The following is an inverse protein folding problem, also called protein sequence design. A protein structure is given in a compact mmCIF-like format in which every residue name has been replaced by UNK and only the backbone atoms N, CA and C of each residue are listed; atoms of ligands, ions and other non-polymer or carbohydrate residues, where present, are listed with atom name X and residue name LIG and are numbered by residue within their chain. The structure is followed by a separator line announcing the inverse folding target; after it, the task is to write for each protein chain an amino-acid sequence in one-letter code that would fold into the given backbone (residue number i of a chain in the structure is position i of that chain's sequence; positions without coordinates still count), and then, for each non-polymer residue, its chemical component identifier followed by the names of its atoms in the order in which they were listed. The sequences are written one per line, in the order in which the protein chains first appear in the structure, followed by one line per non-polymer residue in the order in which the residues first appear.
data_IF_141209971295
#
_entry.id   IF_141209971295
#
_cell.length_a   1.000
_cell.length_b   1.000
_cell.length_c   1.000
_cell.angle_alpha   90.00
_cell.angle_beta   90.00
_cell.angle_gamma   90.00
#
_symmetry.space_group_name_H-M   'P 1'
#
loop_
_entity.id
_entity.type
_entity.pdbx_description
1 polymer ?
#
# COMPACT_ATOMS: atom_id res chain seq x y z
N UNK A 1 -39.77 1.02 14.11
CA UNK A 1 -38.64 1.09 13.49
C UNK A 1 -38.17 0.15 13.10
N UNK A 2 -38.03 -0.19 11.75
CA UNK A 2 -36.96 -0.75 10.78
C UNK A 2 -35.89 -0.80 11.24
N UNK A 3 -34.59 -1.53 11.47
CA UNK A 3 -33.65 -1.18 11.21
C UNK A 3 -32.99 -1.50 10.09
N UNK A 4 -32.41 -0.49 9.56
CA UNK A 4 -31.51 -0.30 8.32
C UNK A 4 -30.81 -1.18 8.53
N UNK A 5 -30.69 -3.07 8.09
CA UNK A 5 -29.54 -3.86 7.86
C UNK A 5 -28.52 -3.39 7.45
N UNK A 6 -26.82 -2.90 7.42
CA UNK A 6 -25.83 -2.59 6.95
C UNK A 6 -25.97 -4.11 6.00
N UNK A 7 -25.54 -3.98 4.98
CA UNK A 7 -25.51 -5.53 4.35
C UNK A 7 -24.07 -5.80 4.58
N UNK A 8 -24.03 -6.98 5.22
CA UNK A 8 -22.76 -7.54 5.63
C UNK A 8 -21.69 -7.62 4.55
N UNK A 9 -20.03 -7.32 4.32
CA UNK A 9 -19.44 -7.57 3.12
C UNK A 9 -19.54 -9.20 2.99
N UNK A 10 -19.74 -9.27 1.58
CA UNK A 10 -19.86 -10.68 0.96
C UNK A 10 -18.41 -11.02 0.34
N UNK A 11 -17.39 -11.62 1.90
CA UNK A 11 -16.29 -12.47 1.50
C UNK A 11 -16.31 -13.63 0.12
N UNK A 12 -16.29 -13.52 -0.64
CA UNK A 12 -15.93 -14.58 -1.63
C UNK A 12 -14.69 -15.84 -1.74
N UNK A 13 -14.72 -16.99 -1.85
CA UNK A 13 -14.45 -18.05 -1.07
C UNK A 13 -13.26 -17.42 -1.85
N UNK A 14 -11.72 -18.44 -1.16
CA UNK A 14 -10.82 -17.89 -1.59
C UNK A 14 -10.72 -18.24 -2.65
N UNK A 15 -9.69 -17.70 -3.71
CA UNK A 15 -9.67 -18.58 -5.49
C UNK A 15 -8.41 -19.38 -5.03
N UNK A 16 -8.74 -20.97 -5.72
CA UNK A 16 -7.85 -21.58 -5.77
C UNK A 16 -6.88 -21.61 -7.12
N UNK A 17 -5.63 -21.81 -6.54
CA UNK A 17 -4.56 -21.84 -7.72
C UNK A 17 -5.02 -23.06 -8.48
N UNK A 18 -4.99 -22.64 -10.39
CA UNK A 18 -4.42 -23.39 -10.93
C UNK A 18 -3.14 -24.20 -10.99
N UNK A 19 -3.45 -25.32 -11.92
CA UNK A 19 -1.82 -26.42 -11.32
C UNK A 19 -0.86 -25.41 -12.60
N UNK A 20 -1.13 -24.22 -13.44
CA UNK A 20 0.08 -23.82 -13.76
C UNK A 20 0.60 -22.28 -12.52
N UNK A 21 -0.25 -22.01 -11.91
CA UNK A 21 0.09 -21.05 -10.80
C UNK A 21 0.40 -21.40 -9.99
N UNK A 22 0.24 -23.33 -9.28
CA UNK A 22 0.90 -24.09 -8.52
C UNK A 22 1.89 -23.83 -8.50
N UNK A 23 2.27 -24.55 -9.85
CA UNK A 23 4.11 -24.65 -10.67
C UNK A 23 4.78 -23.47 -10.57
N UNK A 24 3.93 -22.51 -10.94
CA UNK A 24 4.52 -21.20 -11.57
C UNK A 24 5.56 -21.17 -9.90
N UNK A 25 4.59 -21.13 -8.72
CA UNK A 25 4.69 -20.45 -7.10
C UNK A 25 6.13 -21.58 -6.66
N UNK A 26 6.33 -22.65 -7.27
CA UNK A 26 7.31 -24.00 -6.95
C UNK A 26 8.42 -23.28 -7.34
N UNK A 27 8.45 -22.92 -8.82
CA UNK A 27 9.85 -22.22 -9.90
C UNK A 27 10.35 -21.62 -9.12
N UNK A 28 9.30 -20.31 -8.59
CA UNK A 28 9.88 -18.99 -8.08
C UNK A 28 10.31 -19.49 -6.38
N UNK A 29 9.95 -19.72 -5.77
CA UNK A 29 10.05 -20.40 -4.52
C UNK A 29 11.30 -20.97 -4.83
N UNK A 30 12.00 -22.28 -5.45
CA UNK A 30 12.89 -22.62 -5.83
C UNK A 30 14.01 -21.64 -6.48
N UNK A 31 13.54 -20.56 -7.17
CA UNK A 31 14.36 -19.50 -7.66
C UNK A 31 15.13 -19.28 -6.67
N UNK A 32 14.29 -18.37 -5.72
CA UNK A 32 14.36 -17.64 -4.56
C UNK A 32 15.37 -18.31 -3.68
N UNK A 33 15.66 -19.00 -3.51
CA UNK A 33 16.37 -20.33 -2.38
C UNK A 33 17.79 -20.28 -3.20
N UNK A 34 18.13 -20.24 -4.58
CA UNK A 34 18.98 -20.45 -5.17
C UNK A 34 19.66 -19.38 -5.72
N UNK A 35 19.01 -17.73 -5.63
CA UNK A 35 19.45 -16.67 -6.48
C UNK A 35 19.51 -15.95 -5.29
N UNK A 36 20.16 -15.91 -3.84
CA UNK A 36 19.96 -14.77 -2.84
C UNK A 36 20.53 -13.59 -3.76
N UNK A 37 19.92 -12.75 -2.79
CA UNK A 37 20.10 -10.53 -3.05
C UNK A 37 21.60 -10.67 -2.67
N UNK A 38 22.55 -10.20 -3.31
CA UNK A 38 24.05 -9.69 -2.53
C UNK A 38 23.88 -8.72 -1.75
N UNK A 39 23.68 -8.90 -0.54
CA UNK A 39 24.10 -7.04 0.75
C UNK A 39 24.97 -6.94 0.10
N UNK A 40 25.05 -5.74 -0.11
CA UNK A 40 27.37 -5.11 -0.05
C UNK A 40 26.73 -3.58 0.83
N UNK A 41 27.52 -3.91 2.18
CA UNK A 41 27.45 -2.51 3.16
C UNK A 41 28.64 -1.70 3.22
N UNK A 42 28.69 -0.88 2.72
CA UNK A 42 29.99 -0.30 2.97
C UNK A 42 29.60 1.77 2.98
N UNK A 43 28.02 2.40 3.66
CA UNK A 43 28.07 3.85 3.65
C UNK A 43 27.06 3.31 4.93
N UNK A 44 26.74 4.26 5.87
CA UNK A 44 25.81 4.65 6.72
C UNK A 44 24.52 4.42 6.32
N UNK A 45 23.60 3.12 7.20
CA UNK A 45 23.01 2.93 6.60
C UNK A 45 21.18 3.99 7.55
N UNK A 46 20.79 4.44 6.29
CA UNK A 46 19.51 5.07 6.47
C UNK A 46 18.47 4.03 7.17
N UNK A 47 17.84 4.22 8.47
CA UNK A 47 16.81 3.64 8.97
C UNK A 47 15.54 3.85 8.59
N UNK A 48 14.99 3.30 7.82
CA UNK A 48 13.33 3.51 7.57
C UNK A 48 12.55 2.52 8.17
N UNK A 49 11.49 3.21 9.09
CA UNK A 49 10.75 2.32 10.10
C UNK A 49 9.29 2.40 9.46
N UNK A 50 8.78 0.99 8.64
CA UNK A 50 7.74 0.81 7.89
C UNK A 50 6.17 0.22 8.87
N UNK A 51 5.26 0.71 8.93
CA UNK A 51 4.26 0.29 9.74
C UNK A 51 3.17 0.49 8.31
N UNK A 52 2.10 -0.10 9.21
CA UNK A 52 0.64 -0.01 8.32
C UNK A 52 -0.79 -0.49 9.33
N UNK A 53 -1.57 -0.53 8.52
CA UNK A 53 -2.76 -1.08 9.21
C UNK A 53 -2.98 -0.89 11.31
N UNK A 54 -2.36 0.41 11.58
CA UNK A 54 -2.55 -0.04 12.90
C UNK A 54 -4.01 0.37 13.54
N UNK A 55 -4.90 0.77 12.54
CA UNK A 55 -6.09 0.98 13.25
C UNK A 55 -6.81 1.27 15.07
N UNK A 56 -6.24 2.38 14.72
CA UNK A 56 -6.06 3.02 16.20
C UNK A 56 -5.05 2.96 17.32
N UNK A 57 -4.33 1.37 17.07
CA UNK A 57 -3.28 1.41 17.99
C UNK A 57 -2.14 1.93 17.63
N UNK A 58 -1.33 2.46 18.88
CA UNK A 58 0.01 2.93 18.63
C UNK A 58 0.99 2.18 19.65
N UNK A 59 1.65 1.40 18.67
CA UNK A 59 2.74 0.35 19.10
C UNK A 59 4.29 1.10 19.66
N UNK A 60 4.87 1.11 20.37
CA UNK A 60 6.14 1.24 20.43
C UNK A 60 7.29 0.91 19.29
N UNK A 61 7.53 2.00 18.63
CA UNK A 61 8.50 2.25 17.66
C UNK A 61 9.83 2.21 17.74
N UNK A 62 10.94 1.57 16.83
CA UNK A 62 12.20 1.42 17.06
C UNK A 62 12.79 3.06 16.14
N UNK A 63 13.53 3.69 16.71
CA UNK A 63 14.28 4.87 16.20
C UNK A 63 15.11 4.66 15.05
N UNK A 64 14.66 6.16 14.15
CA UNK A 64 15.14 5.91 12.66
C UNK A 64 15.14 6.97 12.22
N UNK A 65 15.00 7.41 11.52
CA UNK A 65 15.29 8.54 10.38
C UNK A 65 13.89 8.90 9.67
N UNK A 66 13.46 7.91 9.11
CA UNK A 66 12.45 8.39 8.05
C UNK A 66 10.95 7.05 9.16
N UNK A 67 9.69 7.55 9.39
CA UNK A 67 8.94 6.61 9.56
C UNK A 67 7.77 7.18 8.27
N UNK A 68 7.14 5.86 7.89
CA UNK A 68 6.39 5.59 6.72
C UNK A 68 5.42 4.65 7.41
N UNK A 69 4.18 5.01 7.07
CA UNK A 69 2.89 4.85 7.48
C UNK A 69 1.69 4.13 5.97
N UNK A 70 1.69 3.06 6.03
CA UNK A 70 1.05 2.78 4.45
C UNK A 70 -0.52 2.19 4.78
N UNK A 71 -1.18 3.68 5.21
CA UNK A 71 -2.61 3.63 5.77
C UNK A 71 -3.05 2.72 6.59
N UNK A 72 -4.74 3.36 6.80
CA UNK A 72 -5.24 2.10 7.83
C UNK A 72 -5.04 2.71 9.54
N UNK A 73 -4.58 4.33 9.32
CA UNK A 73 -4.29 5.26 11.02
C UNK A 73 -5.62 4.45 11.77
N UNK A 74 -6.84 4.60 11.18
CA UNK A 74 -7.90 4.49 11.46
C UNK A 74 -8.90 3.11 11.65
N UNK A 75 -9.72 2.94 12.53
CA UNK A 75 -11.05 1.52 12.57
C UNK A 75 -12.13 2.52 11.71
N UNK A 76 -12.55 3.52 11.78
CA UNK A 76 -13.82 3.64 11.13
C UNK A 76 -13.52 5.20 10.22
N UNK A 77 -12.51 5.94 10.60
CA UNK A 77 -12.03 7.27 9.89
C UNK A 77 -12.33 8.58 9.93
N UNK A 78 -12.84 8.36 11.46
CA UNK A 78 -13.40 9.39 12.21
C UNK A 78 -12.33 10.44 12.60
N UNK A 79 -13.35 11.53 12.90
CA UNK A 79 -11.66 12.56 12.84
C UNK A 79 -11.18 12.26 14.08
N UNK A 80 -12.00 12.22 14.89
CA UNK A 80 -10.86 11.94 16.37
C UNK A 80 -10.22 10.93 16.51
N UNK A 81 -10.46 9.73 15.48
CA UNK A 81 -9.52 8.50 15.68
C UNK A 81 -8.23 9.04 14.66
N UNK A 82 -8.26 9.67 13.29
CA UNK A 82 -7.65 10.44 12.81
C UNK A 82 -6.78 11.16 13.67
N UNK A 83 -7.50 12.22 14.13
CA UNK A 83 -6.59 13.20 15.37
C UNK A 83 -6.03 12.53 16.22
N UNK A 84 -6.21 11.67 17.18
CA UNK A 84 -5.58 10.88 17.62
C UNK A 84 -4.21 10.03 17.63
N UNK A 85 -4.23 9.36 15.72
CA UNK A 85 -3.11 8.84 15.33
C UNK A 85 -1.92 9.38 14.66
N UNK A 86 -2.51 10.93 13.98
CA UNK A 86 -1.28 12.22 14.12
C UNK A 86 -0.71 12.64 15.26
N UNK A 87 -1.55 12.77 16.32
CA UNK A 87 -0.66 12.92 17.60
C UNK A 87 -0.21 12.10 17.91
N UNK A 88 -0.28 10.86 18.26
CA UNK A 88 0.72 9.85 18.29
C UNK A 88 1.73 9.89 17.22
N UNK A 89 1.73 9.95 15.76
CA UNK A 89 2.53 9.94 15.16
C UNK A 89 3.68 11.41 15.38
N UNK A 90 3.33 12.28 15.50
CA UNK A 90 4.29 13.75 15.92
C UNK A 90 4.87 13.91 17.15
N UNK A 91 4.28 12.40 18.49
CA UNK A 91 5.38 12.16 19.48
C UNK A 91 6.74 11.48 18.89
N UNK A 92 6.54 10.81 17.85
CA UNK A 92 7.52 10.01 17.36
C UNK A 92 9.15 10.58 17.11
N UNK A 93 9.94 10.08 17.84
CA UNK A 93 11.55 11.10 17.49
C UNK A 93 11.70 11.03 16.13
N UNK A 94 11.37 10.49 14.81
CA UNK A 94 11.62 10.66 13.59
C UNK A 94 11.81 12.05 13.16
N UNK A 95 12.80 12.20 12.41
CA UNK A 95 12.74 13.23 11.71
C UNK A 95 11.91 13.49 10.52
N UNK A 96 11.62 12.58 10.02
CA UNK A 96 10.41 12.30 8.88
C UNK A 96 9.12 11.37 9.30
N UNK A 97 8.09 11.91 8.98
CA UNK A 97 7.28 10.81 9.36
C UNK A 97 6.09 11.36 7.83
N UNK A 98 5.82 10.19 7.41
CA UNK A 98 5.48 10.53 6.03
C UNK A 98 3.67 9.28 5.79
N UNK A 99 2.87 9.61 5.73
CA UNK A 99 1.29 9.18 5.71
C UNK A 99 0.66 8.63 4.15
N UNK A 100 -0.15 7.63 3.96
CA UNK A 100 -0.80 7.78 3.00
C UNK A 100 -2.03 7.20 3.81
N UNK A 101 -3.32 7.14 3.16
CA UNK A 101 -4.26 7.34 3.76
C UNK A 101 -4.90 5.12 3.36
N UNK A 102 -5.74 4.86 3.90
CA UNK A 102 -5.96 3.49 3.56
C UNK A 102 -7.99 3.36 3.68
N UNK A 103 -8.15 2.52 3.40
CA UNK A 103 -9.40 2.20 3.00
C UNK A 103 -10.39 2.55 4.33
N UNK A 104 -9.88 2.42 5.66
CA UNK A 104 -10.58 2.90 6.88
C UNK A 104 -10.06 4.26 7.24
N UNK A 105 -9.74 5.15 6.60
CA UNK A 105 -9.38 5.95 7.06
C UNK A 105 -10.49 7.36 6.28
N UNK A 106 -11.64 7.04 6.16
CA UNK A 106 -12.32 7.63 5.45
C UNK A 106 -13.05 9.37 5.82
N UNK A 107 -12.82 10.18 6.18
CA UNK A 107 -12.60 11.06 6.27
C UNK A 107 -11.57 11.53 5.50
N UNK A 108 -10.51 11.27 5.07
CA UNK A 108 -9.66 11.02 4.26
C UNK A 108 -9.83 11.24 2.67
N UNK A 109 -10.70 10.79 2.37
CA UNK A 109 -11.56 10.45 0.93
C UNK A 109 -12.38 11.33 0.77
N UNK A 110 -12.24 12.41 0.02
CA UNK A 110 -13.27 13.56 0.17
C UNK A 110 -14.67 13.21 -1.13
N UNK A 111 -14.09 12.52 -1.80
CA UNK A 111 -15.17 11.96 -3.02
C UNK A 111 -16.25 10.73 -2.07
N UNK A 112 -15.38 10.14 -1.50
CA UNK A 112 -16.18 8.56 -0.30
C UNK A 112 -17.05 9.70 0.55
N UNK A 113 -16.62 10.74 1.53
CA UNK A 113 -17.45 11.71 2.01
C UNK A 113 -18.51 12.19 1.12
N UNK A 114 -18.51 12.42 0.59
CA UNK A 114 -19.33 13.54 -0.54
C UNK A 114 -20.46 12.36 -0.85
N UNK A 115 -20.33 11.22 -1.59
CA UNK A 115 -21.13 10.05 -1.95
C UNK A 115 -21.59 9.10 -0.97
N UNK A 116 -21.10 9.30 0.57
CA UNK A 116 -21.86 8.45 2.10
C UNK A 116 -21.81 9.47 2.85
N UNK A 117 -22.90 10.50 2.40
CA UNK A 117 -23.81 11.03 3.97
C UNK A 117 -23.95 10.85 4.97
N UNK A 118 -25.02 9.70 4.67
CA UNK A 118 -25.54 8.73 6.21
C UNK A 118 -23.98 8.07 6.89
N UNK A 119 -22.63 8.29 6.55
CA UNK A 119 -21.72 8.32 7.69
C UNK A 119 -21.54 8.95 8.15
N UNK A 120 -21.86 10.51 8.04
CA UNK A 120 -21.68 11.82 8.85
C UNK A 120 -20.04 12.11 9.94
N UNK A 121 -19.29 11.54 8.57
CA UNK A 121 -18.17 11.73 9.35
C UNK A 121 -17.20 13.44 9.38
N UNK A 122 -18.17 14.04 8.37
CA UNK A 122 -18.23 15.50 9.05
C UNK A 122 -19.06 16.19 9.74
N UNK A 123 -18.48 16.97 10.70
CA UNK A 123 -19.14 17.96 11.83
C UNK A 123 -18.70 19.32 11.88
N UNK A 124 -19.71 20.67 12.14
CA UNK A 124 -18.76 21.87 11.94
C UNK A 124 -17.46 21.60 13.09
N UNK A 125 -16.56 22.17 12.46
CA UNK A 125 -15.23 21.87 12.68
C UNK A 125 -14.68 20.52 13.47
N UNK A 126 -14.92 19.44 12.75
CA UNK A 126 -14.36 18.51 12.95
C UNK A 126 -14.73 17.84 11.04
N UNK A 127 -13.66 18.38 10.04
CA UNK A 127 -13.63 18.22 8.52
C UNK A 127 -12.02 17.25 8.35
N UNK A 128 -11.76 17.31 7.31
CA UNK A 128 -10.46 16.45 7.06
C UNK A 128 -9.95 17.80 6.70
N UNK A 129 -10.09 19.10 6.52
CA UNK A 129 -9.36 20.46 6.56
C UNK A 129 -9.38 20.88 8.23
N UNK A 130 -9.57 20.55 9.07
CA UNK A 130 -9.79 20.38 10.76
C UNK A 130 -8.80 20.00 11.14
N UNK A 131 -8.36 18.83 10.66
CA UNK A 131 -6.76 18.04 10.76
C UNK A 131 -5.52 18.55 11.23
N UNK A 132 -5.34 18.85 12.91
CA UNK A 132 -3.77 18.85 12.68
C UNK A 132 -2.91 18.08 12.91
N UNK A 133 -2.02 17.98 11.20
CA UNK A 133 -0.87 17.38 10.95
C UNK A 133 0.32 17.31 11.50
N UNK A 134 0.31 18.49 11.91
CA UNK A 134 1.50 18.97 12.79
C UNK A 134 3.14 18.66 11.60
N UNK A 135 4.11 18.10 11.87
CA UNK A 135 4.77 17.78 10.89
C UNK A 135 4.82 16.41 10.07
N UNK A 136 3.84 15.36 10.41
CA UNK A 136 3.19 14.49 9.75
C UNK A 136 3.19 14.88 8.05
N UNK A 137 3.82 14.28 7.34
CA UNK A 137 3.44 14.43 5.51
C UNK A 137 2.61 13.43 4.97
N UNK A 138 1.46 14.03 4.70
CA UNK A 138 0.66 13.11 4.06
C UNK A 138 0.72 13.30 2.55
N UNK A 139 0.97 12.01 2.06
CA UNK A 139 0.89 11.40 0.49
C UNK A 139 -0.44 11.44 -0.57
N UNK A 140 -1.49 11.70 -1.06
CA UNK A 140 -1.90 11.35 -1.86
C UNK A 140 -1.88 11.58 -3.44
N UNK A 141 -1.32 10.45 -3.91
CA UNK A 141 -0.88 10.33 -5.46
C UNK A 141 0.00 11.66 -5.55
N UNK A 142 0.94 11.48 -5.05
CA UNK A 142 2.07 12.89 -4.85
C UNK A 142 3.28 12.57 -4.36
N UNK A 143 4.62 13.01 -4.37
CA UNK A 143 6.04 12.85 -3.88
C UNK A 143 6.25 14.00 -3.46
N UNK A 144 7.28 13.73 -2.59
CA UNK A 144 7.65 14.38 -1.13
C UNK A 144 9.46 14.10 -1.87
N UNK A 145 10.40 15.37 -1.69
CA UNK A 145 12.06 14.88 -1.31
C UNK A 145 12.37 15.01 0.07
N UNK A 146 12.77 13.95 0.95
CA UNK A 146 13.01 14.11 2.14
C UNK A 146 14.86 14.06 2.08
N UNK A 147 15.52 14.92 3.03
CA UNK A 147 16.59 15.19 3.48
C UNK A 147 17.47 14.34 4.30
N UNK A 148 17.90 13.24 4.75
CA UNK A 148 18.32 12.58 5.52
C UNK A 148 19.85 12.41 5.45
N UNK A 149 20.32 13.99 5.11
CA UNK A 149 21.61 14.77 5.28
C UNK A 149 22.87 14.11 4.43
N UNK A 150 22.46 12.39 4.18
CA UNK A 150 23.70 11.84 3.49
C UNK A 150 23.14 11.80 1.68
N UNK A 151 22.08 11.97 1.71
CA UNK A 151 21.46 11.91 0.38
C UNK A 151 20.14 12.65 0.58
N UNK A 152 19.12 12.72 -0.68
CA UNK A 152 17.95 12.66 -0.69
C UNK A 152 17.11 11.97 -0.88
N UNK A 153 15.66 11.05 -0.54
CA UNK A 153 15.38 10.14 -0.70
C UNK A 153 14.00 10.59 -1.37
N UNK A 154 13.41 9.83 -2.54
CA UNK A 154 12.19 10.58 -2.84
C UNK A 154 10.96 9.31 -2.63
N UNK A 155 10.42 9.76 -2.08
CA UNK A 155 8.71 9.31 -1.67
C UNK A 155 7.82 9.40 -2.48
N UNK A 156 7.37 8.62 -3.38
CA UNK A 156 5.82 8.55 -3.41
C UNK A 156 4.76 8.20 -3.04
N UNK A 157 3.12 8.46 -2.94
CA UNK A 157 2.49 7.87 -1.90
C UNK A 157 1.17 8.01 -2.85
N UNK A 158 0.50 6.44 -2.79
CA UNK A 158 -0.97 6.17 -3.34
C UNK A 158 -1.44 5.40 -2.29
N UNK A 159 -2.86 5.84 -1.87
CA UNK A 159 -4.02 5.46 -1.02
C UNK A 159 -4.74 4.39 -1.62
N UNK A 160 -4.72 4.29 -3.11
CA UNK A 160 -5.78 3.29 -4.01
C UNK A 160 -5.24 2.11 -3.56
N UNK A 161 -6.79 1.46 -3.70
CA UNK A 161 -6.78 0.22 -3.41
C UNK A 161 -8.14 -0.59 -4.70
N UNK A 162 -7.79 -1.40 -5.18
CA UNK A 162 -8.87 -2.31 -5.70
C UNK A 162 -10.29 -2.45 -4.97
N UNK A 163 -11.65 -1.75 -5.84
CA UNK A 163 -12.48 -2.21 -4.40
C UNK A 163 -12.82 -3.47 -3.88
N UNK A 164 -12.73 -3.69 -3.12
CA UNK A 164 -13.15 -4.50 -1.46
C UNK A 164 -14.26 -4.38 -0.62
N UNK A 165 -15.76 -4.35 -0.93
CA UNK A 165 -17.01 -3.50 -0.09
C UNK A 165 -17.03 -2.02 -0.61
N UNK A 166 -17.40 -1.59 1.09
CA UNK A 166 -17.95 0.11 0.52
C UNK A 166 -17.11 0.63 1.31
N UNK A 167 -15.70 1.20 1.13
CA UNK A 167 -15.05 1.61 1.90
C UNK A 167 -13.93 3.21 1.23
N UNK A 168 -13.25 4.08 1.90
CA UNK A 168 -12.72 4.89 1.15
C UNK A 168 -11.10 4.46 0.25
N UNK A 169 -11.15 5.37 -0.59
CA UNK A 169 -9.78 5.08 -1.51
C UNK A 169 -9.81 3.85 -2.37
N UNK A 170 -10.76 3.40 -2.88
CA UNK A 170 -11.15 2.32 -4.05
C UNK A 170 -11.72 2.37 -5.14
N UNK A 171 -11.32 1.89 -6.53
CA UNK A 171 -11.56 2.24 -7.27
C UNK A 171 -11.61 0.79 -8.13
N UNK A 172 -12.79 1.14 -9.04
CA UNK A 172 -13.18 -0.54 -9.51
C UNK A 172 -12.16 -1.05 -10.40
N UNK A 173 -11.82 -2.51 -10.25
CA UNK A 173 -10.77 -3.15 -10.66
C UNK A 173 -10.05 -3.50 -12.20
N UNK A 174 -11.23 -2.88 -12.85
CA UNK A 174 -11.02 -2.67 -14.45
C UNK A 174 -10.48 -1.38 -14.68
N UNK A 175 -10.47 -0.42 -14.24
CA UNK A 175 -9.76 0.74 -14.48
C UNK A 175 -8.24 0.76 -13.91
N UNK A 176 -7.33 0.61 -15.07
CA UNK A 176 -5.88 1.06 -14.52
C UNK A 176 -5.73 2.44 -13.89
N UNK A 177 -4.98 1.98 -12.98
CA UNK A 177 -5.25 3.92 -12.17
C UNK A 177 -3.49 4.08 -11.72
N UNK A 178 -2.74 3.07 -12.20
CA UNK A 178 -1.35 3.47 -12.28
C UNK A 178 -0.40 3.34 -13.41
N UNK A 179 -1.07 2.95 -14.32
CA UNK A 179 -0.06 3.47 -15.57
C UNK A 179 0.53 4.69 -15.65
N UNK A 180 1.59 5.21 -15.63
CA UNK A 180 2.84 6.11 -15.79
C UNK A 180 2.24 6.92 -14.36
N UNK A 181 1.90 6.66 -13.35
CA UNK A 181 1.04 7.58 -12.21
C UNK A 181 3.01 7.82 -11.69
N UNK A 182 3.87 7.18 -11.09
CA UNK A 182 4.71 6.96 -10.29
C UNK A 182 5.91 7.51 -10.90
N UNK A 183 6.99 8.59 -10.60
CA UNK A 183 7.83 9.29 -11.47
C UNK A 183 9.34 8.14 -11.55
N UNK A 184 9.54 7.95 -12.74
CA UNK A 184 10.73 6.99 -12.78
C UNK A 184 12.12 7.17 -11.62
N UNK A 185 12.35 8.64 -11.12
CA UNK A 185 13.19 8.89 -9.78
C UNK A 185 12.50 8.36 -8.65
N UNK A 186 11.55 7.66 -8.53
CA UNK A 186 10.71 7.27 -6.94
C UNK A 186 11.87 6.38 -6.76
N UNK A 187 12.46 6.93 -5.00
CA UNK A 187 13.52 5.77 -4.10
C UNK A 187 12.46 5.03 -3.90
N UNK A 188 11.15 5.45 -3.22
CA UNK A 188 10.36 4.75 -2.01
C UNK A 188 9.05 4.76 -2.80
N UNK A 189 8.47 3.57 -2.96
CA UNK A 189 6.67 3.90 -3.20
C UNK A 189 5.76 3.27 -1.75
N UNK A 190 4.82 3.96 -1.43
CA UNK A 190 4.32 3.97 -0.38
C UNK A 190 2.55 3.57 -0.83
N UNK A 191 2.24 1.97 -0.94
CA UNK A 191 0.73 2.03 -1.56
C UNK A 191 0.21 1.75 -0.37
N UNK A 192 -1.09 1.66 -0.06
CA UNK A 192 -1.97 1.10 0.86
C UNK A 192 -2.57 -0.55 0.28
N UNK A 193 -2.61 -1.55 -0.49
CA UNK A 193 -2.57 -2.38 -1.36
C UNK A 193 -1.19 -2.90 -1.90
N UNK A 194 -1.71 -4.12 -2.04
CA UNK A 194 -0.03 -4.74 -2.69
C UNK A 194 -0.38 -5.04 -3.77
N UNK A 195 1.39 -5.33 -4.78
CA UNK A 195 0.91 -5.96 -6.21
C UNK A 195 0.23 -7.40 -6.20
N UNK A 196 -0.14 -7.77 -6.93
CA UNK A 196 -0.45 -9.35 -7.33
C UNK A 196 0.75 -10.04 -7.13
N UNK A 197 0.18 -11.11 -6.67
CA UNK A 197 1.71 -11.98 -6.72
C UNK A 197 2.83 -12.32 -5.48
N UNK A 198 2.77 -10.39 -4.56
CA UNK A 198 3.75 -10.61 -3.32
C UNK A 198 3.31 -10.05 -2.02
N UNK A 199 3.30 -10.82 -1.58
CA UNK A 199 2.53 -10.66 0.02
C UNK A 199 1.28 -10.12 -0.37
N UNK A 200 0.41 -10.94 -0.88
CA UNK A 200 -1.30 -10.46 -1.42
C UNK A 200 -2.32 -11.28 -0.82
N UNK A 201 -2.04 -11.98 0.32
CA UNK A 201 -2.95 -13.08 0.80
C UNK A 201 -3.32 -14.11 0.09
N UNK A 202 -2.78 -14.07 -1.71
CA UNK A 202 -3.59 -15.21 -2.23
C UNK A 202 -4.60 -14.77 -3.23
N UNK A 203 -3.94 -13.37 -4.38
CA UNK A 203 -4.85 -13.05 -5.08
C UNK A 203 -5.58 -11.70 -4.87
N UNK A 204 -5.15 -10.82 -3.51
CA UNK A 204 -5.83 -9.66 -3.02
C UNK A 204 -4.95 -8.58 -3.91
N UNK A 205 -3.94 -8.72 -4.18
CA UNK A 205 -3.11 -7.62 -5.02
C UNK A 205 -3.64 -6.85 -6.18
N UNK A 206 -2.96 -5.97 -6.87
CA UNK A 206 -3.24 -5.27 -8.02
C UNK A 206 -2.35 -5.92 -8.90
N UNK A 207 -2.60 -6.04 -10.15
CA UNK A 207 -2.09 -6.20 -11.55
C UNK A 207 -1.45 -5.10 -12.28
N UNK A 208 -2.25 -3.71 -11.84
CA UNK A 208 -1.78 -2.86 -12.37
C UNK A 208 -0.75 -1.92 -11.55
N UNK A 209 -0.79 -2.04 -10.21
CA UNK A 209 0.37 -1.61 -9.26
C UNK A 209 2.21 -2.63 -9.70
N UNK A 210 1.63 -4.04 -10.19
CA UNK A 210 2.34 -4.67 -10.85
C UNK A 210 3.01 -4.10 -11.65
N UNK A 211 2.46 -3.91 -13.03
CA UNK A 211 2.91 -3.59 -14.51
C UNK A 211 3.85 -2.16 -13.80
N UNK A 212 3.22 -1.37 -13.27
CA UNK A 212 3.94 -0.12 -12.78
C UNK A 212 5.24 -0.39 -12.40
N UNK A 213 5.53 -1.41 -10.92
CA UNK A 213 6.23 -2.21 -10.31
C UNK A 213 7.92 -1.98 -11.29
N UNK A 214 7.25 -3.35 -12.33
CA UNK A 214 7.92 -3.14 -13.42
C UNK A 214 9.03 -2.35 -14.11
N UNK A 215 7.96 -1.27 -14.62
CA UNK A 215 8.32 0.07 -15.08
C UNK A 215 9.22 0.45 -14.27
N UNK A 216 9.10 1.09 -13.06
CA UNK A 216 10.16 2.20 -12.24
C UNK A 216 10.80 1.25 -11.47
N UNK A 217 10.45 -0.01 -11.07
CA UNK A 217 11.57 -0.56 -10.32
C UNK A 217 12.67 0.09 -8.82
N UNK A 218 11.74 0.55 -8.29
CA UNK A 218 11.73 1.17 -7.11
C UNK A 218 12.73 0.28 -5.90
N UNK A 219 13.46 1.01 -5.21
CA UNK A 219 14.46 0.41 -4.22
C UNK A 219 13.76 -0.43 -2.91
N UNK A 220 12.48 0.10 -2.51
CA UNK A 220 11.57 0.01 -1.89
C UNK A 220 10.14 0.22 -2.01
N UNK A 221 9.20 -0.69 -1.97
CA UNK A 221 7.71 -0.73 -1.73
C UNK A 221 7.07 -1.00 -0.84
N UNK A 222 6.60 -0.19 0.03
CA UNK A 222 5.66 0.17 1.62
C UNK A 222 4.42 -0.31 1.77
N UNK A 223 3.93 -1.29 2.15
CA UNK A 223 2.68 -1.80 1.92
C UNK A 223 1.67 -2.15 3.18
N UNK A 224 0.63 -2.53 3.51
CA UNK A 224 0.08 -3.02 4.37
C UNK A 224 -1.72 -3.55 3.77
N UNK A 225 -2.61 -3.54 4.06
CA UNK A 225 -4.03 -3.79 3.97
C UNK A 225 -3.97 -5.38 3.78
N UNK A 226 -3.46 -5.96 3.40
CA UNK A 226 -3.21 -7.86 3.68
C UNK A 226 -2.81 -8.27 4.29
N UNK A 227 -3.55 -8.12 5.51
CA UNK A 227 -2.81 -8.63 6.84
C UNK A 227 -2.11 -9.72 6.91
N UNK A 228 -2.75 -10.87 6.25
CA UNK A 228 -1.79 -12.27 6.14
C UNK A 228 -0.70 -12.36 6.16
N UNK A 229 -0.31 -11.36 4.65
CA UNK A 229 0.86 -11.08 3.83
C UNK A 229 1.82 -10.69 4.31
N UNK A 230 1.55 -9.95 5.61
CA UNK A 230 2.75 -9.74 6.70
C UNK A 230 4.04 -10.15 6.78
N UNK A 231 5.35 -9.47 6.14
CA UNK A 231 6.50 -9.45 6.08
C UNK A 231 7.25 -8.67 5.28
N UNK A 232 8.87 -9.27 4.16
CA UNK A 232 8.95 -8.72 3.56
C UNK A 232 9.62 -9.52 2.30
N UNK A 233 10.03 -9.33 1.16
CA UNK A 233 10.11 -10.28 -0.01
C UNK A 233 10.87 -8.98 -1.11
N UNK A 234 11.99 -9.97 -1.81
CA UNK A 234 12.75 -8.95 -2.87
C UNK A 234 11.86 -9.27 -4.03
N UNK A 235 11.86 -7.98 -5.20
CA UNK A 235 11.58 -8.50 -6.17
C UNK A 235 12.83 -8.50 -7.15
N UNK A 236 13.14 -9.35 -7.73
CA UNK A 236 14.55 -9.05 -8.51
C UNK A 236 14.63 -8.84 -9.68
N UNK A 237 13.40 -8.52 -10.21
CA UNK A 237 13.08 -8.14 -11.86
C UNK A 237 13.72 -8.88 -12.50
N UNK A 238 13.86 -10.47 -12.90
CA UNK A 238 14.28 -10.94 -13.72
C UNK A 238 13.56 -12.01 -14.10
N UNK A 239 13.71 -12.65 -15.53
CA UNK A 239 13.16 -13.38 -16.39
C UNK A 239 12.00 -14.60 -15.36
N UNK A 240 12.40 -15.07 -14.30
CA UNK A 240 11.73 -16.43 -13.77
C UNK A 240 10.57 -15.38 -13.04
N UNK A 241 10.79 -14.52 -12.80
CA UNK A 241 9.72 -13.41 -11.89
C UNK A 241 8.91 -12.83 -12.78
N UNK A 242 9.14 -12.10 -14.04
CA UNK A 242 8.68 -11.85 -15.09
C UNK A 242 7.59 -12.29 -15.57
N UNK A 243 8.05 -14.27 -15.89
CA UNK A 243 7.08 -15.23 -16.44
C UNK A 243 6.20 -15.19 -15.42
N UNK A 244 6.48 -15.49 -13.76
CA UNK A 244 5.74 -16.15 -12.80
C UNK A 244 4.70 -15.14 -12.37
N UNK A 245 4.54 -13.83 -13.31
CA UNK A 245 3.63 -12.86 -13.24
C UNK A 245 2.91 -12.29 -14.19
N UNK A 246 3.58 -12.91 -15.22
CA UNK A 246 2.30 -12.75 -16.75
C UNK A 246 1.72 -13.92 -16.58
N UNK A 247 2.28 -15.55 -15.49
CA UNK A 247 1.24 -16.46 -15.17
C UNK A 247 -0.20 -16.02 -14.19
N UNK A 248 0.55 -15.14 -13.15
CA UNK A 248 -0.88 -14.80 -12.31
C UNK A 248 -1.52 -13.86 -13.03
N UNK A 249 -1.57 -13.24 -14.16
CA UNK A 249 -2.23 -12.21 -14.44
C UNK A 249 -3.09 -12.59 -15.63
N UNK A 250 -2.81 -14.00 -15.75
CA UNK A 250 -3.58 -14.78 -17.36
C UNK A 250 -3.41 -14.19 -18.60
N UNK A 251 -2.08 -13.39 -18.67
CA UNK A 251 -1.16 -12.91 -19.88
C UNK A 251 -0.53 -13.89 -20.63
N UNK A 252 -1.12 -14.45 -21.25
CA UNK A 252 -0.91 -15.84 -22.00
C UNK A 252 -0.14 -15.20 -23.37
N UNK A 253 1.28 -14.73 -23.61
CA UNK A 253 1.24 -14.55 -25.01
C UNK A 253 0.99 -15.79 -25.88
N UNK A 254 -0.18 -15.91 -26.20
CA UNK A 254 -0.38 -16.60 -27.60
C UNK A 254 0.19 -16.11 -28.94
N UNK A 255 1.28 -16.63 -29.43
CA UNK A 255 1.32 -16.21 -30.61
C UNK A 255 0.44 -17.43 -31.80
N UNK A 256 -0.29 -16.97 -32.56
CA UNK A 256 -0.73 -17.67 -33.95
C UNK A 256 0.14 -17.83 -34.68
N UNK A 257 1.06 -19.22 -34.91
CA UNK A 257 1.74 -19.07 -35.94
C UNK A 257 0.73 -19.62 -36.69
N UNK A 258 0.91 -19.48 -38.19
CA UNK A 258 0.12 -19.67 -39.39
C UNK A 258 1.01 -20.59 -40.69
#
# INVERSE_FOLDING_TARGET
MAGKSISRPIIGPPKQDSFIQSTAKSLLSWHEQHHPSKSSTSNPNIKIICIADTHNTQPTLPDGDILLHAGDLSQYGTFDEIQNQLTWLNSQPHRWKVVIGGNHDLLLDQDFVSTHPDRELEKPGKTCKDLHWGDVIYLHNSSIELDVGSRKIKVYGCPLTPQFGNFAFQYLPIKDVWKNTVPLDTDVLLTHGPPVGWLDGNGKGCGWLLDELWRVRQRLVVFGHVHVGRGQRCLGFDDVEACYANILRDKRPGLILL
#
